data_IF_328898516646
#
_entry.id   IF_328898516646
#
_cell.length_a   1.000
_cell.length_b   1.000
_cell.length_c   1.000
_cell.angle_alpha   90.00
_cell.angle_beta   90.00
_cell.angle_gamma   90.00
#
_symmetry.space_group_name_H-M   'P 1'
#
loop_
_entity.id
_entity.type
_entity.pdbx_description
1 polymer ?
#
# COMPACT_ATOMS: atom_id res chain seq x y z
N UNK A 1 -15.53 -16.78 -3.68
CA UNK A 1 -14.96 -16.06 -2.16
C UNK A 1 -13.39 -16.09 -1.43
N UNK A 2 -13.29 -17.14 -2.11
CA UNK A 2 -11.53 -17.55 -2.16
C UNK A 2 -10.82 -16.76 -2.66
N UNK A 3 -11.02 -15.77 -4.11
CA UNK A 3 -10.64 -15.16 -5.22
C UNK A 3 -10.35 -14.22 -4.50
N UNK A 4 -10.46 -13.13 -3.98
CA UNK A 4 -9.89 -12.48 -3.85
C UNK A 4 -8.71 -12.06 -2.29
N UNK A 5 -8.36 -13.52 -1.72
CA UNK A 5 -7.16 -13.59 -1.15
C UNK A 5 -6.09 -14.04 -1.93
N UNK A 6 -6.56 -14.55 -3.08
CA UNK A 6 -5.93 -15.24 -4.45
C UNK A 6 -5.52 -13.55 -5.15
N UNK A 7 -6.11 -13.01 -5.55
CA UNK A 7 -6.25 -11.34 -6.08
C UNK A 7 -5.21 -10.83 -5.39
N UNK A 8 -5.27 -10.68 -3.69
CA UNK A 8 -4.02 -10.24 -3.06
C UNK A 8 -2.54 -10.88 -3.16
N UNK A 9 -2.69 -12.28 -3.04
CA UNK A 9 -1.27 -13.02 -3.11
C UNK A 9 -0.37 -12.61 -4.61
N UNK A 10 -1.74 -12.48 -5.47
CA UNK A 10 -0.65 -12.40 -6.79
C UNK A 10 -0.44 -10.77 -6.79
N UNK A 11 -1.07 -9.51 -6.10
CA UNK A 11 -0.16 -8.09 -5.95
C UNK A 11 0.95 -7.81 -5.05
N UNK A 12 0.66 -9.02 -4.12
CA UNK A 12 1.17 -8.78 -2.95
C UNK A 12 2.83 -8.50 -2.48
N UNK A 13 2.96 -9.14 -4.43
CA UNK A 13 5.13 -9.58 -4.18
C UNK A 13 5.49 -10.82 -3.27
N UNK A 14 4.60 -11.40 -2.60
CA UNK A 14 4.86 -12.74 -1.34
C UNK A 14 6.16 -13.38 -2.42
N UNK A 15 5.86 -13.93 -3.78
CA UNK A 15 6.60 -14.58 -4.57
C UNK A 15 8.32 -14.43 -4.84
N UNK A 16 8.53 -13.15 -4.44
CA UNK A 16 9.46 -11.82 -4.54
C UNK A 16 9.88 -11.86 -6.22
N UNK A 17 9.03 -11.95 -6.66
CA UNK A 17 8.54 -11.41 -8.03
C UNK A 17 7.88 -10.03 -7.80
N UNK A 18 8.83 -8.65 -8.52
CA UNK A 18 8.44 -7.56 -8.24
C UNK A 18 8.43 -7.10 -9.91
N UNK A 19 6.93 -6.81 -10.12
CA UNK A 19 7.31 -6.00 -11.89
C UNK A 19 8.24 -4.82 -11.69
N UNK A 20 8.53 -4.20 -12.91
CA UNK A 20 9.20 -2.55 -13.16
C UNK A 20 9.20 -1.84 -11.94
N UNK A 21 10.22 -1.66 -10.95
CA UNK A 21 10.16 -0.61 -10.20
C UNK A 21 11.31 0.37 -10.53
N UNK A 22 11.23 0.79 -11.88
CA UNK A 22 12.16 1.71 -12.26
C UNK A 22 13.43 2.37 -11.64
N UNK A 23 13.78 3.42 -12.32
CA UNK A 23 14.84 4.02 -11.29
C UNK A 23 14.85 4.45 -10.00
N UNK A 24 15.67 3.74 -9.24
CA UNK A 24 15.04 3.73 -8.11
C UNK A 24 15.31 5.63 -6.99
N UNK A 25 14.37 5.82 -6.38
CA UNK A 25 14.28 7.65 -6.10
C UNK A 25 14.69 7.50 -5.26
N UNK A 26 16.05 7.00 -4.40
CA UNK A 26 16.46 7.06 -3.25
C UNK A 26 16.34 9.06 -2.26
N UNK A 27 16.25 9.76 -2.98
CA UNK A 27 16.10 11.24 -1.86
C UNK A 27 14.92 11.14 -1.48
N UNK A 28 13.72 10.62 -2.38
CA UNK A 28 12.09 10.46 -1.94
C UNK A 28 11.74 9.01 -0.77
N UNK A 29 12.96 7.97 -0.70
CA UNK A 29 12.71 6.51 -0.17
C UNK A 29 12.97 7.24 1.10
N UNK A 30 14.49 7.71 1.11
CA UNK A 30 14.81 8.17 2.37
C UNK A 30 14.19 9.12 3.42
N UNK A 31 13.41 10.08 2.35
CA UNK A 31 12.15 10.76 3.35
C UNK A 31 10.84 10.21 4.04
N UNK A 32 10.43 9.26 3.18
CA UNK A 32 9.37 8.27 3.67
C UNK A 32 10.23 7.54 4.99
N UNK A 33 11.38 7.07 4.53
CA UNK A 33 12.25 6.36 5.85
C UNK A 33 12.42 7.39 7.28
N UNK A 34 12.85 8.23 6.84
CA UNK A 34 12.62 9.79 8.24
C UNK A 34 11.45 9.54 9.12
N UNK A 35 10.13 8.99 7.85
CA UNK A 35 8.91 9.31 8.42
C UNK A 35 7.88 7.90 9.05
N UNK A 36 9.06 7.09 8.95
CA UNK A 36 8.39 5.95 9.33
C UNK A 36 8.73 5.72 10.77
N UNK A 37 8.05 4.39 11.33
CA UNK A 37 8.06 3.98 13.05
C UNK A 37 6.98 4.56 13.75
N UNK A 38 6.61 5.48 13.14
CA UNK A 38 5.48 6.35 13.94
C UNK A 38 4.15 5.83 13.66
N UNK A 39 2.89 5.92 14.29
CA UNK A 39 1.63 5.58 14.05
C UNK A 39 1.05 6.93 13.31
N UNK A 40 1.64 7.90 12.59
CA UNK A 40 1.84 8.84 12.08
C UNK A 40 1.88 7.93 10.75
N UNK A 41 2.04 8.77 9.83
CA UNK A 41 1.47 8.43 7.89
C UNK A 41 1.83 9.19 6.73
N UNK A 42 2.09 8.48 5.92
CA UNK A 42 2.23 9.28 4.35
C UNK A 42 1.04 9.15 3.52
N UNK A 43 1.00 10.23 2.96
CA UNK A 43 -0.30 10.56 1.88
C UNK A 43 0.50 10.65 0.36
N UNK A 44 0.75 10.23 -0.55
CA UNK A 44 1.38 10.94 -1.13
C UNK A 44 0.89 11.40 -2.44
N UNK A 45 0.70 12.61 -2.27
CA UNK A 45 -0.25 13.61 -3.37
C UNK A 45 1.00 14.41 -4.12
N UNK A 46 0.08 14.34 -5.60
CA UNK A 46 1.34 14.79 -7.08
C UNK A 46 0.30 14.57 -8.30
N UNK A 47 0.03 15.10 -9.29
CA UNK A 47 0.51 15.13 -10.16
C UNK A 47 0.08 13.32 -11.32
N UNK A 48 -0.91 13.59 -12.25
CA UNK A 48 -0.89 11.87 -12.65
C UNK A 48 0.59 11.81 -13.83
N UNK A 49 0.88 10.36 -14.01
CA UNK A 49 1.91 9.73 -14.09
C UNK A 49 3.55 10.51 -13.93
N UNK A 50 3.16 11.37 -12.12
CA UNK A 50 4.47 11.30 -11.30
C UNK A 50 5.15 10.26 -10.99
N UNK A 51 4.74 8.97 -11.14
CA UNK A 51 5.39 7.57 -10.71
C UNK A 51 5.14 7.57 -9.03
N UNK A 52 4.12 7.83 -8.71
CA UNK A 52 3.81 7.42 -7.10
C UNK A 52 3.60 6.34 -6.77
N UNK A 53 2.81 5.51 -7.90
CA UNK A 53 2.93 4.16 -7.48
C UNK A 53 4.47 3.20 -7.71
N UNK A 54 4.84 3.86 -8.46
CA UNK A 54 6.45 3.37 -8.13
C UNK A 54 7.19 3.54 -7.22
N UNK A 55 7.15 4.57 -6.46
CA UNK A 55 7.47 4.62 -4.91
C UNK A 55 6.99 4.19 -3.89
N UNK A 56 5.71 3.50 -4.13
CA UNK A 56 5.30 2.83 -3.11
C UNK A 56 5.47 1.18 -3.73
N UNK A 57 5.74 0.89 -4.46
CA UNK A 57 6.42 -0.29 -5.21
C UNK A 57 7.95 -0.79 -4.60
N UNK A 58 8.69 0.72 -4.51
CA UNK A 58 9.84 0.50 -4.32
C UNK A 58 10.14 0.52 -2.97
N UNK A 59 9.28 1.27 -2.00
CA UNK A 59 9.42 1.40 -0.76
C UNK A 59 8.96 -0.16 -0.30
N UNK A 60 8.29 -0.64 -0.70
CA UNK A 60 7.49 -2.33 -0.04
C UNK A 60 8.82 -3.40 -0.76
N UNK A 61 9.71 -2.98 -1.64
CA UNK A 61 10.38 -3.35 -1.96
C UNK A 61 12.15 -3.27 -1.34
N UNK A 62 11.72 -2.21 -0.41
CA UNK A 62 12.87 -1.92 0.69
C UNK A 62 12.29 -2.62 2.15
N UNK A 63 11.19 -2.70 2.57
CA UNK A 63 10.35 -3.05 3.42
C UNK A 63 10.99 -4.56 3.12
N UNK A 64 10.57 -5.46 2.38
CA UNK A 64 10.85 -6.72 2.33
C UNK A 64 12.39 -6.91 2.05
N UNK A 65 13.09 -6.13 1.45
CA UNK A 65 14.63 -6.71 1.54
C UNK A 65 15.01 -6.33 3.05
N UNK A 66 14.65 -5.29 3.85
CA UNK A 66 14.79 -5.20 4.93
C UNK A 66 14.77 -6.52 5.96
N UNK A 67 13.75 -7.61 5.75
CA UNK A 67 13.67 -8.53 6.71
C UNK A 67 11.71 -8.53 7.19
N UNK A 68 10.97 -8.11 6.35
CA UNK A 68 9.84 -7.70 6.75
C UNK A 68 9.26 -8.83 6.06
N UNK A 69 8.16 -9.58 6.58
CA UNK A 69 7.99 -10.80 5.77
C UNK A 69 6.56 -10.10 5.12
N UNK A 70 6.67 -10.62 3.75
CA UNK A 70 5.44 -10.49 2.86
C UNK A 70 3.98 -10.39 3.03
N UNK A 71 4.07 -11.41 4.11
CA UNK A 71 3.07 -11.26 4.99
C UNK A 71 2.03 -10.07 5.84
N UNK A 72 3.36 -9.45 6.16
CA UNK A 72 2.79 -8.26 6.80
C UNK A 72 3.28 -6.90 6.01
N UNK A 73 2.84 -7.39 4.63
CA UNK A 73 2.26 -6.27 3.83
C UNK A 73 1.43 -6.30 3.21
N UNK A 74 0.30 -5.45 3.42
CA UNK A 74 -0.90 -5.83 2.62
C UNK A 74 -0.86 -4.19 1.29
N UNK A 75 -0.98 -4.86 0.32
CA UNK A 75 -1.10 -3.81 -1.06
C UNK A 75 -2.62 -4.23 -1.85
N UNK A 76 -3.29 -3.18 -1.96
CA UNK A 76 -4.03 -2.23 -2.85
C UNK A 76 -3.93 -1.76 -3.55
N UNK A 77 -4.32 -1.96 -5.25
CA UNK A 77 -4.40 -0.74 -5.86
C UNK A 77 -5.57 -1.00 -6.36
N UNK A 78 -6.52 0.02 -6.56
CA UNK A 78 -8.06 0.60 -7.38
C UNK A 78 -7.77 0.35 -8.44
N UNK A 79 -6.78 0.86 -9.46
CA UNK A 79 -6.16 0.51 -10.97
C UNK A 79 -6.54 -1.11 -11.39
N UNK A 80 -6.51 -2.27 -10.48
CA UNK A 80 -7.07 -3.74 -10.87
C UNK A 80 -8.80 -3.59 -10.81
N UNK A 81 -9.22 -4.84 -11.57
CA UNK A 81 -10.34 -4.69 -11.93
C UNK A 81 -10.88 -5.70 -10.68
N UNK A 82 -9.72 -6.72 -10.40
CA UNK A 82 -9.85 -7.49 -9.07
C UNK A 82 -10.23 -6.97 -8.18
N UNK A 83 -10.23 -6.12 -7.96
CA UNK A 83 -10.66 -4.72 -6.28
C UNK A 83 -11.85 -3.98 -6.44
N UNK A 84 -12.56 -4.38 -7.80
CA UNK A 84 -13.71 -3.40 -7.96
C UNK A 84 -14.98 -3.25 -7.12
N UNK A 85 -14.97 -4.77 -6.66
CA UNK A 85 -15.69 -4.83 -4.90
C UNK A 85 -15.69 -4.19 -3.87
N UNK A 86 -14.25 -3.34 -4.16
CA UNK A 86 -14.25 -2.23 -2.87
C UNK A 86 -14.10 -0.79 -3.42
N UNK A 87 -15.56 -0.74 -2.99
CA UNK A 87 -16.04 0.70 -3.79
C UNK A 87 -16.21 1.55 -2.11
N UNK A 88 -16.24 1.25 -1.44
CA UNK A 88 -16.39 1.92 -0.27
C UNK A 88 -15.31 1.50 1.22
N UNK A 89 -14.86 1.94 2.15
CA UNK A 89 -14.21 1.88 3.29
C UNK A 89 -14.78 0.66 4.32
N UNK A 90 -15.83 0.15 4.40
CA UNK A 90 -15.96 -0.70 5.12
C UNK A 90 -15.82 -2.07 4.39
N UNK A 91 -15.91 -2.18 3.28
CA UNK A 91 -16.18 -3.11 2.59
C UNK A 91 -14.00 -3.41 2.46
N UNK A 92 -12.92 -2.02 2.26
CA UNK A 92 -11.99 -2.07 2.64
C UNK A 92 -11.41 -2.86 4.05
N UNK A 93 -11.99 -2.16 5.46
CA UNK A 93 -12.15 -2.33 6.44
C UNK A 93 -12.24 -4.20 6.67
N UNK A 94 -13.10 -4.89 5.91
CA UNK A 94 -13.84 -5.93 5.77
C UNK A 94 -12.79 -6.89 4.86
N UNK A 95 -11.86 -6.48 3.70
CA UNK A 95 -10.86 -7.05 3.26
C UNK A 95 -9.87 -6.97 4.08
N UNK A 96 -9.35 -5.90 4.82
CA UNK A 96 -8.50 -5.96 5.49
C UNK A 96 -8.15 -6.86 6.65
N UNK A 97 -9.24 -6.94 7.38
CA UNK A 97 -9.67 -7.92 8.31
C UNK A 97 -9.81 -9.52 8.39
N UNK A 98 -10.04 -9.66 6.86
CA UNK A 98 -10.00 -11.30 6.29
C UNK A 98 -8.56 -11.46 5.83
N UNK A 99 -7.99 -10.38 5.58
CA UNK A 99 -6.36 -10.78 5.21
C UNK A 99 -5.85 -10.87 6.52
N UNK A 100 -5.71 -10.23 7.86
CA UNK A 100 -5.17 -10.57 8.78
C UNK A 100 -5.70 -11.94 9.39
N UNK A 101 -6.76 -12.36 9.57
CA UNK A 101 -7.32 -13.76 10.36
C UNK A 101 -6.67 -14.65 8.95
N UNK A 102 -6.58 -14.31 8.01
CA UNK A 102 -6.54 -15.35 6.90
C UNK A 102 -4.41 -15.91 7.20
N UNK A 103 -3.71 -14.44 7.03
CA UNK A 103 -2.01 -14.83 7.32
C UNK A 103 -1.68 -14.70 8.53
N UNK A 104 -2.29 -14.30 9.54
CA UNK A 104 -2.15 -13.95 11.22
C UNK A 104 -0.53 -13.81 10.99
N UNK A 105 -0.37 -12.27 10.62
CA UNK A 105 1.10 -11.79 10.78
C UNK A 105 1.46 -11.54 12.06
N UNK A 106 2.92 -11.62 12.14
CA UNK A 106 3.74 -11.29 13.48
C UNK A 106 4.13 -10.22 13.82
N UNK A 107 4.14 -8.98 14.42
CA UNK A 107 4.46 -7.91 14.53
C UNK A 107 3.70 -6.94 13.59
N UNK A 108 4.74 -6.04 13.44
CA UNK A 108 4.09 -4.69 12.60
C UNK A 108 3.55 -5.28 11.04
N UNK A 109 2.55 -4.48 10.90
CA UNK A 109 1.35 -4.50 9.74
C UNK A 109 1.69 -3.40 8.84
N UNK A 110 1.98 -3.25 7.64
CA UNK A 110 2.23 -2.04 6.79
C UNK A 110 1.02 -2.21 5.67
N UNK A 111 0.51 -0.93 5.61
CA UNK A 111 -0.95 -0.62 4.86
C UNK A 111 -0.93 0.00 3.53
N UNK A 112 -0.58 -0.78 2.38
CA UNK A 112 -0.04 -0.11 1.14
C UNK A 112 -1.70 0.29 0.18
N UNK A 113 -2.15 1.51 0.03
CA UNK A 113 -3.56 1.86 -0.92
C UNK A 113 -3.34 2.74 -2.12
N UNK A 114 -3.11 2.07 -3.26
CA UNK A 114 -2.71 3.11 -4.14
C UNK A 114 -4.41 3.46 -4.99
N UNK A 115 -4.28 4.69 -5.66
CA UNK A 115 -5.69 5.40 -5.87
C UNK A 115 -6.44 5.42 -4.86
N UNK A 116 -6.00 5.45 -3.72
CA UNK A 116 -7.21 5.29 -2.58
C UNK A 116 -8.33 6.64 -2.68
N UNK A 117 -8.38 7.29 -3.42
CA UNK A 117 -9.37 8.50 -3.76
C UNK A 117 -10.81 7.54 -4.30
N UNK A 118 -10.54 6.48 -5.33
CA UNK A 118 -11.65 5.64 -5.71
C UNK A 118 -12.60 4.83 -4.62
N UNK A 119 -12.09 4.88 -3.45
CA UNK A 119 -12.74 4.36 -2.42
C UNK A 119 -13.59 5.19 -1.48
N UNK A 120 -15.02 5.22 -1.50
CA UNK A 120 -16.02 5.85 -1.33
C UNK A 120 -16.37 6.31 0.26
N UNK A 121 -16.00 7.20 1.17
CA UNK A 121 -15.81 7.73 2.32
C UNK A 121 -14.45 7.58 2.73
N UNK A 122 -13.29 7.22 2.22
CA UNK A 122 -11.86 7.22 3.10
C UNK A 122 -11.86 8.20 3.28
N UNK A 123 -11.91 9.86 3.39
CA UNK A 123 -12.04 10.32 4.55
C UNK A 123 -12.55 10.61 5.81
N UNK A 124 -13.47 10.32 5.76
CA UNK A 124 -14.11 9.94 7.22
C UNK A 124 -13.90 8.76 7.78
N UNK A 125 -13.44 7.97 7.77
CA UNK A 125 -12.51 6.98 7.87
C UNK A 125 -11.38 7.58 9.22
N UNK A 126 -11.14 6.90 10.10
CA UNK A 126 -9.78 6.51 10.98
C UNK A 126 -8.90 5.36 9.82
N UNK A 127 -8.67 5.96 8.52
CA UNK A 127 -7.63 5.56 8.28
C UNK A 127 -6.65 5.22 8.95
N UNK A 128 -5.85 3.82 9.31
CA UNK A 128 -4.60 3.79 9.87
C UNK A 128 -4.02 4.44 8.60
N UNK A 129 -3.88 5.72 8.12
CA UNK A 129 -3.03 7.02 8.00
C UNK A 129 -3.71 8.23 7.11
N UNK A 130 -3.61 9.27 7.72
CA UNK A 130 -3.57 10.35 7.27
C UNK A 130 -2.51 11.21 7.76
N UNK A 131 -1.46 11.80 6.84
CA UNK A 131 -0.43 13.20 6.81
C UNK A 131 0.18 13.68 5.77
N UNK A 132 -0.20 14.69 5.26
CA UNK A 132 0.43 15.01 3.93
C UNK A 132 1.93 15.07 3.95
N UNK A 133 2.72 14.70 2.30
CA UNK A 133 3.67 14.40 1.96
C UNK A 133 3.57 15.26 0.74
N UNK A 134 3.27 16.50 0.43
CA UNK A 134 3.38 17.60 -0.40
C UNK A 134 4.79 17.36 -1.32
N UNK A 135 4.72 16.14 -1.84
CA UNK A 135 5.93 15.94 -3.16
C UNK A 135 5.80 16.95 -3.78
N UNK A 136 6.02 18.46 -4.02
CA UNK A 136 6.14 19.01 -5.62
C UNK A 136 6.97 18.62 -6.51
N UNK A 137 6.25 18.04 -7.37
CA UNK A 137 6.98 17.63 -8.58
C UNK A 137 7.13 18.08 -9.73
N UNK A 138 8.23 18.60 -9.23
CA UNK A 138 8.44 19.71 -11.00
C UNK A 138 10.13 18.69 -11.26
#
# INVERSE_FOLDING_TARGET
MSEYIAALQKYTFWDAVFPDLGVTRRAYLSKLWQYTGNRLVKVLVGQRRAGKSFLLRQTIRELTSSGIPASNIFYLNKEYTDFDFVADYKQQDALIKKYLDRMKPKGKVYLFVDEIQEIEGWEGHKVLFREEICANLC
#
